data_IF_984697134621
#
_entry.id   IF_984697134621
#
_cell.length_a   1.000
_cell.length_b   1.000
_cell.length_c   1.000
_cell.angle_alpha   90.00
_cell.angle_beta   90.00
_cell.angle_gamma   90.00
#
_symmetry.space_group_name_H-M   'P 1'
#
loop_
_entity.id
_entity.type
_entity.pdbx_description
1 polymer ?
#
# COMPACT_ATOMS: atom_id res chain seq x y z
N UNK A 1 30.58 52.60 -42.63
CA UNK A 1 29.93 53.05 -41.75
C UNK A 1 28.84 51.64 -41.50
N UNK A 2 29.11 51.37 -40.23
CA UNK A 2 28.91 49.98 -39.95
C UNK A 2 27.32 50.02 -39.07
N UNK A 3 26.57 49.26 -39.58
CA UNK A 3 24.62 49.16 -38.85
C UNK A 3 24.89 47.76 -37.97
N UNK A 4 24.75 47.94 -36.61
CA UNK A 4 24.68 47.00 -35.70
C UNK A 4 23.16 46.66 -35.62
N UNK A 5 22.15 45.51 -36.37
CA UNK A 5 21.42 44.85 -36.01
C UNK A 5 20.97 44.71 -34.68
N UNK A 6 19.88 45.74 -33.55
CA UNK A 6 19.78 45.34 -32.67
C UNK A 6 18.77 44.04 -32.39
N UNK A 7 19.04 43.19 -32.06
CA UNK A 7 18.65 41.28 -31.72
C UNK A 7 17.21 41.61 -30.75
N UNK A 8 16.56 41.60 -30.70
CA UNK A 8 15.33 40.79 -30.00
C UNK A 8 14.90 40.55 -28.38
N UNK A 9 14.82 41.37 -27.78
CA UNK A 9 14.30 41.23 -26.51
C UNK A 9 13.34 40.66 -26.35
N UNK A 10 12.01 40.50 -27.22
CA UNK A 10 10.69 40.12 -27.31
C UNK A 10 10.16 38.82 -26.92
N UNK A 11 11.33 37.23 -27.01
CA UNK A 11 11.01 36.07 -27.45
C UNK A 11 10.91 35.70 -26.21
N UNK A 12 11.60 36.29 -24.94
CA UNK A 12 11.21 35.72 -23.19
C UNK A 12 10.30 36.22 -23.00
N UNK A 13 9.67 37.33 -22.89
CA UNK A 13 8.22 37.33 -22.76
C UNK A 13 6.87 36.95 -22.88
N UNK A 14 7.56 36.23 -24.13
CA UNK A 14 6.53 34.94 -24.24
C UNK A 14 6.30 33.72 -24.13
N UNK A 15 7.67 33.49 -24.02
CA UNK A 15 7.50 31.99 -23.21
C UNK A 15 7.31 32.36 -21.60
N UNK A 16 7.33 33.34 -21.49
CA UNK A 16 6.78 33.53 -19.60
C UNK A 16 5.14 33.18 -19.91
N UNK A 17 4.34 34.07 -20.79
CA UNK A 17 2.95 34.06 -21.02
C UNK A 17 2.33 32.77 -21.60
N UNK A 18 3.15 32.14 -22.11
CA UNK A 18 2.81 30.64 -22.74
C UNK A 18 2.55 30.07 -21.28
N UNK A 19 3.77 29.52 -20.16
CA UNK A 19 3.76 28.90 -19.54
C UNK A 19 2.80 29.51 -17.88
N UNK A 20 2.81 30.67 -17.92
CA UNK A 20 0.90 30.60 -17.41
C UNK A 20 0.40 30.64 -17.90
N UNK A 21 -0.34 30.30 -19.23
CA UNK A 21 -1.58 30.07 -19.83
C UNK A 21 -1.64 28.58 -19.55
N UNK A 22 -0.57 27.93 -19.79
CA UNK A 22 -0.63 26.66 -19.31
C UNK A 22 -1.04 26.16 -18.48
N UNK A 23 -0.30 26.82 -17.00
CA UNK A 23 -1.15 26.67 -15.86
C UNK A 23 -2.20 26.83 -15.46
N UNK A 24 -2.59 27.63 -16.35
CA UNK A 24 -4.48 28.63 -15.96
C UNK A 24 -5.34 26.99 -16.26
N UNK A 25 -4.46 26.48 -18.09
CA UNK A 25 -5.58 25.23 -18.27
C UNK A 25 -5.82 24.09 -17.64
N UNK A 26 -3.98 23.93 -16.97
CA UNK A 26 -3.95 22.55 -15.55
C UNK A 26 -4.92 23.05 -14.56
N UNK A 27 -5.24 24.26 -13.98
CA UNK A 27 -5.71 24.33 -13.02
C UNK A 27 -7.16 24.10 -12.97
N UNK A 28 -7.75 24.94 -14.19
CA UNK A 28 -8.93 24.68 -14.53
C UNK A 28 -9.32 22.90 -15.31
N UNK A 29 -8.40 22.63 -15.48
CA UNK A 29 -8.75 20.96 -15.85
C UNK A 29 -9.06 20.33 -14.37
N UNK A 30 -8.04 20.59 -13.32
CA UNK A 30 -7.72 19.72 -12.03
C UNK A 30 -9.30 20.46 -11.37
N UNK A 31 -10.16 21.60 -11.31
CA UNK A 31 -11.04 22.19 -10.67
C UNK A 31 -12.23 21.35 -11.67
N UNK A 32 -12.02 20.83 -12.64
CA UNK A 32 -13.23 20.26 -13.23
C UNK A 32 -13.03 19.10 -13.07
N UNK A 33 -11.50 18.09 -12.29
CA UNK A 33 -11.47 17.12 -12.73
C UNK A 33 -12.05 16.57 -10.58
N UNK A 34 -11.93 17.52 -9.80
CA UNK A 34 -12.52 17.22 -8.63
C UNK A 34 -13.33 17.69 -8.32
N UNK A 35 -14.78 18.80 -9.08
CA UNK A 35 -15.90 18.65 -9.19
C UNK A 35 -16.80 17.43 -9.72
N UNK A 36 -16.52 16.68 -10.99
CA UNK A 36 -16.69 15.95 -11.40
C UNK A 36 -16.61 14.52 -10.34
N UNK A 37 -15.58 14.08 -9.75
CA UNK A 37 -15.46 13.64 -8.51
C UNK A 37 -15.92 13.62 -7.58
N UNK A 38 -16.29 14.67 -7.15
CA UNK A 38 -17.44 14.78 -6.18
C UNK A 38 -18.74 14.70 -6.47
N UNK A 39 -19.07 15.14 -7.32
CA UNK A 39 -20.78 14.78 -8.21
C UNK A 39 -20.84 13.32 -8.34
N UNK A 40 -19.98 12.57 -8.82
CA UNK A 40 -20.01 10.90 -9.43
C UNK A 40 -20.03 9.93 -7.78
N UNK A 41 -18.55 11.03 -6.38
CA UNK A 41 -19.13 9.99 -5.46
C UNK A 41 -20.42 10.55 -4.54
N UNK A 42 -21.25 11.72 -4.95
CA UNK A 42 -22.05 12.32 -4.30
C UNK A 42 -23.53 10.95 -4.85
N UNK A 43 -23.71 11.11 -6.24
CA UNK A 43 -24.20 10.03 -6.86
C UNK A 43 -24.26 8.29 -6.14
N UNK A 44 -23.32 7.88 -6.36
CA UNK A 44 -22.99 6.59 -5.93
C UNK A 44 -23.27 6.58 -4.27
N UNK A 45 -23.22 7.41 -3.40
CA UNK A 45 -23.29 7.79 -1.91
C UNK A 45 -24.90 7.08 -2.10
N UNK A 46 -25.60 8.08 -2.88
CA UNK A 46 -26.85 8.23 -2.88
C UNK A 46 -27.51 6.61 -3.56
N UNK A 47 -26.97 6.30 -4.71
CA UNK A 47 -27.17 5.21 -5.20
C UNK A 47 -27.58 3.82 -4.19
N UNK A 48 -26.28 3.92 -3.35
CA UNK A 48 -26.00 2.86 -2.48
C UNK A 48 -26.80 2.95 -0.90
N UNK A 49 -27.26 4.70 -0.58
CA UNK A 49 -28.41 4.50 0.05
C UNK A 49 -30.01 4.31 0.19
N UNK A 50 -29.95 4.73 -1.55
CA UNK A 50 -31.21 3.90 -1.72
C UNK A 50 -31.46 2.56 -1.88
N UNK A 51 -30.19 2.10 -2.44
CA UNK A 51 -30.61 0.80 -2.40
C UNK A 51 -30.39 -0.28 -1.25
N UNK A 52 -29.96 0.31 0.19
CA UNK A 52 -29.90 0.44 1.18
C UNK A 52 -31.56 0.01 1.90
N UNK A 53 -31.90 1.46 1.48
CA UNK A 53 -33.48 2.11 1.92
C UNK A 53 -34.71 1.07 1.70
N UNK A 54 -34.24 0.33 0.54
CA UNK A 54 -34.99 -0.49 -0.29
C UNK A 54 -34.78 -1.56 0.87
N UNK A 55 -33.60 -2.60 0.59
CA UNK A 55 -33.30 -3.44 1.78
C UNK A 55 -34.14 -3.77 2.92
N UNK A 56 -33.86 -2.57 3.03
CA UNK A 56 -34.63 -2.08 5.25
C UNK A 56 -36.00 -2.47 4.39
N UNK A 57 -36.45 -1.59 3.66
CA UNK A 57 -38.01 -1.46 3.71
C UNK A 57 -38.77 -2.99 2.90
N UNK A 58 -38.09 -3.42 2.45
CA UNK A 58 -37.77 -4.94 2.21
C UNK A 58 -38.34 -5.97 3.22
N UNK A 59 -37.37 -5.93 3.96
CA UNK A 59 -37.05 -6.84 5.09
C UNK A 59 -38.44 -6.08 6.41
N UNK A 60 -39.10 -5.09 6.18
CA UNK A 60 -39.87 -4.64 7.08
C UNK A 60 -41.25 -4.87 6.37
N UNK A 61 -41.59 -5.22 5.23
CA UNK A 61 -42.84 -5.55 4.50
C UNK A 61 -42.97 -7.30 4.81
N UNK A 62 -41.95 -8.03 5.63
CA UNK A 62 -42.00 -9.65 5.52
C UNK A 62 -42.13 -9.42 7.58
N UNK A 63 -43.63 -9.26 7.74
CA UNK A 63 -44.55 -9.76 8.91
C UNK A 63 -45.75 -10.18 8.73
N UNK A 64 -45.98 -11.32 7.83
CA UNK A 64 -46.71 -12.16 7.95
C UNK A 64 -46.50 -12.80 9.40
N UNK A 65 -47.03 -12.70 10.83
CA UNK A 65 -47.08 -13.19 12.04
C UNK A 65 -47.41 -12.09 12.81
N UNK A 66 -48.80 -11.88 13.00
CA UNK A 66 -49.41 -11.00 14.58
C UNK A 66 -49.04 -12.11 15.47
N UNK A 67 -48.13 -11.32 16.19
CA UNK A 67 -47.76 -10.84 18.25
C UNK A 67 -48.33 -9.25 18.01
N UNK A 68 -49.02 -10.09 19.10
CA UNK A 68 -49.85 -8.50 19.85
C UNK A 68 -48.37 -7.91 20.79
N UNK A 69 -48.91 -6.80 20.80
CA UNK A 69 -47.98 -5.78 21.71
C UNK A 69 -47.58 -5.80 22.59
N UNK A 70 -48.63 -6.79 23.69
CA UNK A 70 -48.25 -6.88 25.01
C UNK A 70 -47.95 -8.28 25.44
N UNK A 71 -46.62 -8.23 26.52
CA UNK A 71 -46.48 -9.55 27.21
C UNK A 71 -44.83 -9.83 26.62
N UNK A 72 -43.66 -9.14 26.03
CA UNK A 72 -42.54 -9.48 26.10
C UNK A 72 -41.75 -8.86 27.54
N UNK A 73 -40.95 -9.65 28.53
CA UNK A 73 -40.35 -8.89 29.35
C UNK A 73 -39.21 -8.80 28.75
N UNK A 74 -38.66 -7.89 29.30
CA UNK A 74 -37.02 -7.60 28.46
C UNK A 74 -36.18 -8.66 28.38
N UNK A 75 -36.47 -8.63 27.55
CA UNK A 75 -35.34 -9.87 26.50
C UNK A 75 -34.25 -9.99 26.92
N UNK A 76 -33.35 -10.77 27.93
CA UNK A 76 -32.30 -10.64 28.32
C UNK A 76 -31.39 -10.81 27.34
N UNK A 77 -30.62 -9.25 26.62
CA UNK A 77 -29.53 -9.95 25.49
C UNK A 77 -28.57 -11.14 25.54
N UNK A 78 -28.62 -11.65 26.69
CA UNK A 78 -27.11 -12.34 27.11
C UNK A 78 -27.71 -13.16 27.92
N UNK A 79 -27.67 -14.39 27.63
CA UNK A 79 -27.78 -15.87 28.46
C UNK A 79 -26.71 -15.92 29.93
N UNK A 80 -26.88 -16.44 30.63
CA UNK A 80 -25.99 -17.41 31.53
C UNK A 80 -25.07 -18.08 30.86
N UNK A 81 -24.24 -17.72 30.56
CA UNK A 81 -22.80 -19.04 30.24
C UNK A 81 -22.57 -18.19 28.36
N UNK A 82 -23.12 -17.42 28.30
CA UNK A 82 -22.84 -17.03 26.62
C UNK A 82 -21.70 -16.18 26.94
N UNK A 83 -20.71 -16.34 25.99
CA UNK A 83 -19.41 -15.57 25.98
C UNK A 83 -19.71 -14.41 25.22
N UNK A 84 -18.99 -13.64 26.13
CA UNK A 84 -18.98 -12.10 25.80
C UNK A 84 -17.27 -11.34 25.58
N UNK A 85 -17.24 -10.41 24.48
CA UNK A 85 -16.28 -9.27 24.52
C UNK A 85 -16.45 -8.17 25.13
N UNK A 86 -15.34 -7.83 26.47
CA UNK A 86 -15.71 -7.01 27.20
C UNK A 86 -14.84 -5.58 26.79
N UNK A 87 -15.46 -4.26 26.59
CA UNK A 87 -14.46 -3.35 26.35
C UNK A 87 -13.72 -2.83 26.88
N UNK A 88 -12.46 -2.47 26.75
CA UNK A 88 -11.52 -1.79 27.79
C UNK A 88 -11.16 -0.09 27.02
N UNK A 89 -11.50 0.50 27.75
CA UNK A 89 -11.59 1.86 27.56
C UNK A 89 -8.95 2.63 27.54
N UNK A 90 -8.48 1.60 28.13
CA UNK A 90 -7.53 1.28 28.72
C UNK A 90 -6.59 0.98 27.95
N UNK A 91 -5.39 0.89 26.89
CA UNK A 91 -4.97 0.06 26.07
C UNK A 91 -3.68 0.07 27.25
N UNK A 92 -2.95 -0.87 26.96
CA UNK A 92 -1.35 -1.51 27.26
C UNK A 92 -0.65 -0.03 26.96
N UNK A 93 0.05 0.48 27.73
CA UNK A 93 1.11 1.08 28.03
C UNK A 93 2.22 1.08 26.71
N UNK A 94 2.49 1.90 25.93
CA UNK A 94 3.29 1.40 25.18
C UNK A 94 2.81 1.20 23.72
N UNK A 95 2.00 0.88 23.36
CA UNK A 95 0.55 0.52 22.16
C UNK A 95 0.14 1.62 22.07
N UNK A 96 -0.01 2.52 20.78
CA UNK A 96 -0.85 3.62 20.00
C UNK A 96 -2.35 3.54 19.79
N UNK A 97 -2.81 4.26 20.48
CA UNK A 97 -4.72 3.78 20.85
C UNK A 97 -5.04 3.62 19.39
N UNK A 98 -4.62 3.44 18.24
CA UNK A 98 -5.35 3.09 16.61
C UNK A 98 -4.47 1.96 16.54
N UNK A 99 -3.56 0.97 17.08
CA UNK A 99 -3.26 0.02 16.62
C UNK A 99 -3.87 -1.43 17.91
N UNK A 100 -4.61 -0.60 18.80
CA UNK A 100 -5.21 -1.25 20.30
C UNK A 100 -5.99 -2.31 19.90
N UNK A 101 -6.52 -2.95 20.10
CA UNK A 101 -7.55 -4.00 20.10
C UNK A 101 -8.31 -3.31 21.75
N UNK A 102 -9.61 -3.20 21.19
CA UNK A 102 -10.33 -2.10 22.32
C UNK A 102 -11.35 -3.48 23.28
N UNK A 103 -11.58 -4.35 22.65
CA UNK A 103 -12.64 -5.17 22.91
C UNK A 103 -11.36 -6.63 23.24
N UNK A 104 -11.85 -7.27 24.35
CA UNK A 104 -11.28 -8.21 24.78
C UNK A 104 -11.93 -9.35 25.62
N UNK A 105 -11.09 -10.26 25.56
CA UNK A 105 -11.65 -11.70 26.05
C UNK A 105 -12.53 -11.89 25.71
N UNK A 106 -12.73 -13.66 25.64
CA UNK A 106 -14.17 -14.29 25.71
C UNK A 106 -14.31 -14.63 26.99
N UNK A 107 -14.91 -13.66 27.78
CA UNK A 107 -15.52 -13.50 29.15
C UNK A 107 -16.70 -14.69 29.08
N UNK A 108 -17.18 -15.12 29.68
CA UNK A 108 -18.85 -15.77 30.26
C UNK A 108 -19.44 -14.84 30.83
N UNK A 109 -20.95 -14.46 31.10
CA UNK A 109 -21.54 -14.26 32.09
C UNK A 109 -22.01 -15.36 33.03
N UNK A 110 -21.62 -14.91 34.04
CA UNK A 110 -22.01 -15.97 35.95
C UNK A 110 -23.78 -15.70 35.39
N UNK A 111 -24.08 -14.59 35.73
CA UNK A 111 -25.65 -14.28 35.83
C UNK A 111 -25.79 -12.91 35.72
N UNK A 112 -27.14 -13.03 35.18
CA UNK A 112 -27.69 -11.23 34.70
C UNK A 112 -27.68 -10.58 36.76
N UNK A 113 -27.34 -9.46 36.95
CA UNK A 113 -27.72 -8.48 38.34
C UNK A 113 -29.02 -7.93 38.25
N UNK A 114 -28.64 -7.18 37.26
CA UNK A 114 -29.54 -6.06 37.18
C UNK A 114 -30.39 -6.15 35.56
N UNK A 115 -30.78 -5.60 35.31
CA UNK A 115 -31.43 -5.46 33.87
C UNK A 115 -30.49 -5.04 32.54
N UNK A 116 -29.53 -4.01 32.81
CA UNK A 116 -28.06 -3.70 32.18
C UNK A 116 -26.71 -4.12 32.78
N UNK A 117 -27.21 -4.77 33.94
CA UNK A 117 -25.82 -5.51 34.42
C UNK A 117 -25.72 -6.80 34.49
N UNK A 118 -24.31 -6.98 34.30
CA UNK A 118 -24.06 -8.66 34.20
C UNK A 118 -22.53 -8.95 34.53
N UNK A 119 -23.02 -9.78 35.72
CA UNK A 119 -21.45 -10.21 36.16
C UNK A 119 -20.67 -11.23 35.40
N UNK A 120 -19.55 -11.01 34.75
CA UNK A 120 -18.84 -11.83 33.96
C UNK A 120 -17.75 -12.88 34.88
N UNK A 121 -17.58 -13.77 34.64
CA UNK A 121 -16.82 -14.61 35.15
C UNK A 121 -15.35 -14.99 34.64
N UNK A 122 -14.76 -13.75 35.46
CA UNK A 122 -12.67 -14.02 36.05
C UNK A 122 -12.57 -15.22 35.58
N UNK A 123 -11.79 -15.70 34.94
CA UNK A 123 -10.52 -16.75 34.71
C UNK A 123 -9.73 -16.28 36.13
N UNK A 124 -9.01 -16.76 37.26
CA UNK A 124 -8.45 -16.26 38.01
C UNK A 124 -6.98 -16.60 37.26
N UNK A 125 -6.66 -16.92 36.52
CA UNK A 125 -5.58 -16.95 35.92
C UNK A 125 -4.95 -15.49 34.39
N UNK A 126 -5.76 -15.18 34.77
CA UNK A 126 -5.62 -13.87 33.21
C UNK A 126 -5.20 -12.77 33.51
N UNK A 127 -4.89 -12.03 34.61
CA UNK A 127 -4.40 -10.90 35.15
C UNK A 127 -5.38 -9.94 34.98
N UNK A 128 -6.13 -9.82 35.18
CA UNK A 128 -7.39 -8.76 34.89
C UNK A 128 -7.87 -8.17 36.17
N UNK A 129 -7.71 -7.13 36.57
CA UNK A 129 -8.31 -6.71 37.93
C UNK A 129 -9.14 -5.46 37.93
N UNK A 130 -10.30 -5.92 37.14
CA UNK A 130 -11.21 -5.30 37.05
C UNK A 130 -12.72 -5.95 37.84
N UNK A 131 -13.66 -4.81 38.04
CA UNK A 131 -14.90 -5.25 38.88
C UNK A 131 -15.97 -6.16 37.63
N UNK A 132 -16.41 -7.52 38.47
CA UNK A 132 -16.71 -8.55 37.58
C UNK A 132 -17.98 -7.87 36.82
N UNK A 133 -18.45 -7.22 37.73
CA UNK A 133 -19.96 -6.25 36.98
C UNK A 133 -19.88 -5.33 36.01
N UNK A 134 -20.48 -5.73 34.94
CA UNK A 134 -20.26 -4.75 33.72
C UNK A 134 -21.33 -4.56 33.25
N UNK A 135 -21.68 -3.22 32.59
CA UNK A 135 -22.91 -2.80 31.76
C UNK A 135 -23.18 -3.37 30.34
N UNK A 136 -24.10 -3.81 29.83
CA UNK A 136 -24.10 -4.31 28.74
C UNK A 136 -23.36 -3.44 27.65
N UNK A 137 -23.71 -2.28 27.82
CA UNK A 137 -23.08 -0.94 26.75
C UNK A 137 -21.83 -1.71 26.66
N UNK A 138 -20.77 -1.90 27.04
CA UNK A 138 -19.24 -2.50 27.25
C UNK A 138 -18.89 -3.92 26.98
N UNK A 139 -20.28 -4.93 26.62
CA UNK A 139 -20.49 -6.07 26.37
C UNK A 139 -20.46 -6.45 24.92
N UNK A 140 -20.08 -7.04 23.95
CA UNK A 140 -20.29 -7.35 22.56
C UNK A 140 -20.60 -8.69 22.66
N UNK A 141 -21.57 -9.47 21.72
CA UNK A 141 -21.95 -10.62 21.80
C UNK A 141 -20.68 -11.13 20.77
N UNK A 142 -20.60 -12.88 21.15
CA UNK A 142 -19.85 -13.05 20.03
C UNK A 142 -20.40 -14.19 19.45
N UNK A 143 -20.32 -13.91 17.98
CA UNK A 143 -20.81 -14.51 17.44
C UNK A 143 -20.17 -16.25 17.13
N UNK A 144 -20.31 -17.35 18.13
CA UNK A 144 -19.96 -18.66 18.03
C UNK A 144 -20.32 -18.83 16.76
N UNK A 145 -19.53 -19.20 15.73
CA UNK A 145 -19.60 -19.56 14.34
C UNK A 145 -19.24 -20.77 14.66
N UNK A 146 -20.22 -21.66 14.02
CA UNK A 146 -20.33 -23.12 14.34
C UNK A 146 -18.94 -23.57 14.14
N UNK A 147 -18.57 -24.51 14.12
CA UNK A 147 -16.92 -25.21 13.40
C UNK A 147 -16.64 -25.20 12.09
N UNK A 148 -15.50 -25.18 11.77
CA UNK A 148 -14.95 -24.29 10.71
C UNK A 148 -15.99 -25.32 9.66
N UNK A 149 -16.78 -24.54 8.59
CA UNK A 149 -17.64 -25.85 7.58
C UNK A 149 -16.24 -27.18 7.38
N UNK A 150 -16.71 -28.18 7.21
CA UNK A 150 -16.08 -29.02 6.69
C UNK A 150 -16.46 -29.18 5.17
N UNK A 151 -17.73 -28.68 4.64
CA UNK A 151 -18.44 -28.74 3.56
C UNK A 151 -17.04 -27.83 2.95
N UNK A 152 -16.46 -28.94 1.94
CA UNK A 152 -15.63 -28.38 0.89
C UNK A 152 -16.51 -27.36 0.20
N UNK A 153 -16.71 -25.86 -0.31
CA UNK A 153 -17.63 -25.01 -1.05
C UNK A 153 -16.88 -25.19 -2.26
N UNK A 154 -15.97 -25.64 -2.70
CA UNK A 154 -15.90 -26.18 -4.27
C UNK A 154 -16.29 -26.95 -4.66
N UNK A 155 -17.13 -27.40 -5.70
CA UNK A 155 -18.03 -28.60 -6.16
C UNK A 155 -16.60 -29.66 -6.75
N UNK A 156 -16.58 -30.71 -6.46
CA UNK A 156 -15.69 -30.98 -7.34
C UNK A 156 -15.42 -30.57 -8.75
N UNK A 157 -14.48 -30.54 -9.28
CA UNK A 157 -13.91 -29.17 -10.56
C UNK A 157 -14.26 -30.36 -11.61
N UNK A 158 -15.04 -30.84 -11.70
CA UNK A 158 -15.32 -31.87 -13.33
C UNK A 158 -14.09 -30.86 -14.68
N UNK A 159 -13.34 -31.40 -15.51
CA UNK A 159 -12.58 -30.33 -16.30
C UNK A 159 -13.55 -29.50 -17.33
N UNK A 160 -14.72 -29.96 -17.34
CA UNK A 160 -16.20 -29.22 -17.96
C UNK A 160 -16.19 -27.83 -17.11
N UNK A 161 -16.12 -27.34 -16.05
CA UNK A 161 -16.28 -26.69 -15.20
C UNK A 161 -14.91 -25.60 -14.87
N UNK A 162 -13.89 -26.11 -15.60
CA UNK A 162 -12.55 -24.80 -15.68
C UNK A 162 -12.98 -24.13 -16.65
N UNK A 163 -12.89 -23.09 -15.85
CA UNK A 163 -12.90 -21.72 -16.86
C UNK A 163 -11.75 -22.21 -17.82
N UNK A 164 -12.24 -22.06 -19.05
CA UNK A 164 -11.61 -22.17 -20.09
C UNK A 164 -10.80 -20.86 -20.71
N UNK A 165 -9.95 -20.30 -20.22
CA UNK A 165 -9.30 -18.83 -19.90
C UNK A 165 -8.53 -19.67 -21.87
N UNK A 166 -9.69 -18.85 -22.27
CA UNK A 166 -9.26 -18.86 -24.19
C UNK A 166 -7.59 -18.32 -23.91
N UNK A 167 -6.85 -19.09 -24.13
CA UNK A 167 -5.67 -18.42 -24.64
C UNK A 167 -5.25 -17.65 -26.04
N UNK A 168 -6.52 -17.81 -26.71
CA UNK A 168 -6.35 -17.10 -28.14
C UNK A 168 -7.03 -15.40 -27.64
N UNK A 169 -7.40 -15.29 -26.61
CA UNK A 169 -8.27 -14.20 -26.43
C UNK A 169 -6.91 -12.72 -25.62
N UNK A 170 -5.84 -13.54 -25.65
CA UNK A 170 -4.48 -12.86 -25.15
C UNK A 170 -4.08 -12.35 -26.29
N UNK A 171 -3.46 -10.66 -25.87
CA UNK A 171 -2.96 -10.40 -26.76
C UNK A 171 -1.65 -11.08 -26.93
N UNK A 172 -0.88 -11.67 -27.52
CA UNK A 172 0.81 -12.34 -27.61
C UNK A 172 1.68 -11.31 -27.05
N UNK A 173 1.49 -10.36 -26.49
CA UNK A 173 2.25 -9.52 -25.64
C UNK A 173 2.38 -9.59 -24.28
N UNK A 174 1.27 -10.22 -24.05
CA UNK A 174 1.22 -10.68 -22.29
C UNK A 174 1.99 -12.01 -21.58
N UNK A 175 3.04 -12.14 -22.25
CA UNK A 175 3.98 -12.96 -22.04
C UNK A 175 6.05 -12.15 -21.99
N UNK A 176 5.63 -11.24 -22.66
CA UNK A 176 7.19 -10.59 -22.78
C UNK A 176 7.61 -10.23 -21.16
N UNK A 177 8.33 -10.27 -20.81
CA UNK A 177 9.07 -10.50 -19.02
C UNK A 177 9.07 -8.93 -19.24
N UNK A 178 8.22 -8.44 -18.70
CA UNK A 178 8.66 -6.57 -18.82
C UNK A 178 9.98 -6.57 -18.23
N UNK A 179 10.61 -6.22 -19.18
CA UNK A 179 11.65 -5.44 -19.07
C UNK A 179 11.81 -4.32 -17.82
N UNK A 180 11.54 -4.61 -16.84
CA UNK A 180 11.52 -3.11 -15.86
C UNK A 180 12.70 -1.88 -16.49
N UNK A 181 11.50 -0.96 -17.07
CA UNK A 181 11.98 -0.03 -17.60
C UNK A 181 13.12 1.06 -17.01
N UNK A 182 14.62 0.38 -17.45
CA UNK A 182 15.82 1.41 -17.02
C UNK A 182 16.91 0.47 -16.22
N UNK A 183 16.47 -0.63 -15.90
CA UNK A 183 17.86 -1.56 -15.54
C UNK A 183 18.18 -2.20 -16.56
N UNK A 184 19.52 -2.10 -16.59
CA UNK A 184 20.23 -2.81 -17.93
C UNK A 184 21.37 -3.93 -17.10
N UNK A 185 21.79 -4.81 -17.91
CA UNK A 185 22.85 -5.60 -17.53
C UNK A 185 24.24 -5.20 -17.87
N UNK A 186 24.85 -4.90 -17.14
CA UNK A 186 26.60 -4.36 -17.20
C UNK A 186 27.30 -5.88 -17.65
N UNK A 187 27.74 -5.70 -18.65
CA UNK A 187 29.16 -6.45 -19.29
C UNK A 187 30.44 -6.47 -18.85
N UNK A 188 30.64 -5.27 -18.86
CA UNK A 188 32.00 -5.00 -18.93
C UNK A 188 32.15 -3.83 -18.35
N UNK A 189 33.31 -2.92 -17.50
CA UNK A 189 33.60 -1.97 -17.35
C UNK A 189 35.12 -1.78 -17.78
N UNK A 190 35.20 -0.49 -18.98
CA UNK A 190 36.08 -0.11 -19.54
C UNK A 190 36.89 1.09 -19.14
N UNK A 191 36.29 2.11 -18.31
CA UNK A 191 37.39 3.10 -18.04
C UNK A 191 36.65 3.74 -16.40
N UNK A 192 37.29 4.29 -15.97
CA UNK A 192 36.99 5.51 -14.76
C UNK A 192 37.37 6.93 -14.68
N UNK A 193 36.45 7.58 -14.45
CA UNK A 193 36.96 8.81 -14.67
C UNK A 193 36.52 9.53 -13.21
N UNK A 194 37.54 10.46 -12.89
CA UNK A 194 37.28 11.36 -11.60
C UNK A 194 36.97 12.76 -12.16
N UNK A 195 36.02 13.52 -12.54
CA UNK A 195 35.95 15.03 -12.58
C UNK A 195 36.61 15.86 -11.75
N UNK A 196 37.36 16.44 -12.13
CA UNK A 196 38.12 17.78 -11.31
C UNK A 196 36.23 18.60 -10.73
N UNK A 197 36.16 18.09 -9.28
CA UNK A 197 35.20 19.47 -9.12
C UNK A 197 35.68 21.03 -9.36
N UNK A 198 34.68 21.65 -9.87
CA UNK A 198 34.78 23.00 -10.70
C UNK A 198 34.06 23.95 -9.62
N UNK A 199 33.30 23.49 -8.89
CA UNK A 199 32.50 24.44 -7.65
C UNK A 199 31.49 24.43 -6.47
N UNK A 200 30.83 23.23 -6.63
CA UNK A 200 30.04 22.75 -5.08
C UNK A 200 29.96 21.32 -5.22
N UNK A 201 30.19 20.45 -5.82
CA UNK A 201 29.65 18.97 -6.03
C UNK A 201 31.01 17.53 -5.41
N UNK A 202 30.55 17.58 -5.07
CA UNK A 202 31.85 16.18 -4.60
C UNK A 202 32.21 15.56 -5.74
N UNK A 203 33.68 15.59 -6.13
CA UNK A 203 34.35 14.83 -6.80
C UNK A 203 33.85 13.40 -6.52
N UNK A 204 32.94 13.11 -7.57
CA UNK A 204 32.00 11.57 -7.88
C UNK A 204 32.40 10.70 -8.93
N UNK A 205 33.21 9.77 -8.46
CA UNK A 205 33.87 8.58 -9.58
C UNK A 205 32.53 7.86 -10.53
N UNK A 206 33.00 8.31 -12.19
CA UNK A 206 32.10 7.61 -13.02
C UNK A 206 32.78 6.46 -14.12
N UNK A 207 31.96 5.58 -14.14
CA UNK A 207 32.81 4.10 -15.06
C UNK A 207 31.86 4.64 -16.58
N UNK A 208 32.56 3.95 -17.46
CA UNK A 208 32.40 3.86 -18.51
C UNK A 208 31.62 2.20 -18.85
N UNK A 209 30.43 1.98 -18.98
CA UNK A 209 30.11 0.85 -18.71
C UNK A 209 29.75 0.81 -20.14
N UNK A 210 29.97 -0.93 -20.92
CA UNK A 210 29.74 -1.44 -21.34
C UNK A 210 28.07 -2.27 -21.18
N UNK A 211 27.17 -2.02 -22.10
CA UNK A 211 25.42 -2.70 -21.72
C UNK A 211 25.83 -4.15 -22.72
N UNK A 212 24.70 -5.28 -22.18
CA UNK A 212 25.00 -6.33 -22.59
C UNK A 212 23.35 -6.20 -23.57
N UNK A 213 23.75 -6.41 -24.72
CA UNK A 213 23.17 -5.77 -26.28
C UNK A 213 23.03 -4.38 -26.84
N UNK A 214 24.23 -3.93 -26.05
CA UNK A 214 23.68 -2.78 -26.71
C UNK A 214 25.26 -1.98 -27.19
N UNK A 215 25.74 -1.48 -28.55
CA UNK A 215 26.68 -1.34 -28.90
C UNK A 215 27.60 0.11 -28.32
N UNK A 216 26.46 1.01 -27.76
CA UNK A 216 27.37 2.35 -27.35
C UNK A 216 27.33 2.21 -25.49
N UNK A 217 28.81 2.62 -25.18
CA UNK A 217 29.10 2.27 -24.10
C UNK A 217 28.86 4.05 -23.30
N UNK A 218 27.98 3.50 -22.22
CA UNK A 218 27.70 4.73 -21.29
C UNK A 218 28.46 5.15 -20.18
N UNK A 219 28.72 6.70 -19.67
CA UNK A 219 29.34 7.08 -18.30
C UNK A 219 28.45 7.28 -17.12
N UNK A 220 28.46 6.08 -16.06
CA UNK A 220 27.12 6.11 -15.20
C UNK A 220 27.94 6.13 -13.77
N UNK A 221 27.10 6.96 -12.67
CA UNK A 221 27.38 6.96 -11.73
C UNK A 221 28.18 5.50 -10.66
N UNK A 222 28.37 5.55 -9.58
CA UNK A 222 28.96 4.60 -8.82
C UNK A 222 27.61 3.99 -8.05
N UNK A 223 26.64 5.15 -7.82
CA UNK A 223 25.61 5.00 -7.17
C UNK A 223 24.61 3.81 -7.86
N UNK A 224 24.49 4.38 -9.46
CA UNK A 224 23.40 3.55 -10.15
C UNK A 224 23.85 2.02 -10.50
N UNK A 225 25.44 1.79 -10.50
CA UNK A 225 25.39 0.70 -10.78
C UNK A 225 25.79 -0.35 -9.52
N UNK A 226 24.96 -1.28 -9.88
CA UNK A 226 24.32 -2.29 -8.93
C UNK A 226 25.55 -4.08 -9.53
N UNK A 227 26.41 -3.77 -10.34
CA UNK A 227 27.24 -5.05 -10.34
C UNK A 227 28.32 -4.83 -9.54
N UNK A 228 28.52 -5.06 -8.54
CA UNK A 228 29.39 -5.42 -7.56
C UNK A 228 30.41 -5.99 -8.28
N UNK A 229 30.43 -7.31 -8.22
CA UNK A 229 31.31 -8.34 -9.28
C UNK A 229 32.48 -7.46 -10.06
N UNK A 230 31.75 -7.16 -11.30
CA UNK A 230 32.50 -6.58 -11.86
C UNK A 230 33.52 -5.66 -11.71
N UNK A 231 32.44 -4.49 -10.74
CA UNK A 231 33.49 -3.63 -10.36
C UNK A 231 34.39 -3.74 -9.48
N UNK A 232 34.49 -4.88 -9.04
CA UNK A 232 35.49 -5.25 -7.88
C UNK A 232 36.72 -6.11 -8.71
N UNK A 233 36.58 -6.58 -9.89
CA UNK A 233 37.17 -7.41 -10.59
C UNK A 233 38.01 -6.02 -11.33
N UNK A 234 37.45 -5.39 -12.18
CA UNK A 234 38.45 -3.90 -12.88
C UNK A 234 38.81 -3.31 -11.59
N UNK A 235 38.42 -2.90 -10.23
CA UNK A 235 39.12 -2.02 -9.23
C UNK A 235 40.34 -2.82 -8.88
N UNK A 236 40.43 -4.50 -8.92
CA UNK A 236 41.75 -5.20 -8.46
C UNK A 236 42.53 -5.58 -9.72
N UNK A 237 42.12 -5.51 -11.16
CA UNK A 237 43.06 -5.20 -12.22
C UNK A 237 43.68 -3.94 -12.32
N UNK A 238 43.23 -2.60 -12.48
CA UNK A 238 43.86 -1.23 -12.22
C UNK A 238 44.83 -1.27 -10.93
N UNK A 239 44.32 -1.88 -9.91
CA UNK A 239 45.44 -1.67 -9.01
C UNK A 239 46.76 -2.58 -9.25
N UNK A 240 46.49 -3.61 -9.73
CA UNK A 240 48.08 -4.94 -9.89
C UNK A 240 48.58 -3.56 -11.08
N UNK A 241 47.71 -4.05 -12.54
CA UNK A 241 48.11 -2.71 -13.55
C UNK A 241 49.17 -1.50 -12.66
N UNK A 242 48.83 -0.45 -12.23
CA UNK A 242 49.80 0.61 -11.16
C UNK A 242 50.61 0.01 -10.54
N UNK A 243 50.24 -1.32 -9.80
CA UNK A 243 51.89 -1.79 -8.95
C UNK A 243 52.93 -2.53 -9.81
N UNK A 244 52.72 -2.51 -11.27
CA UNK A 244 53.56 -3.16 -12.26
C UNK A 244 53.92 -2.19 -12.93
N UNK A 245 53.53 -0.96 -13.01
CA UNK A 245 54.16 0.49 -13.55
C UNK A 245 55.36 1.03 -12.71
N UNK A 246 54.79 0.96 -11.28
CA UNK A 246 55.54 1.56 -10.35
C UNK A 246 56.87 0.97 -9.73
N UNK A 247 56.85 -0.73 -10.07
CA UNK A 247 57.88 -1.47 -10.36
C UNK A 247 58.53 -0.96 -11.08
N UNK A 248 57.89 -1.43 -12.84
CA UNK A 248 58.83 -1.45 -13.76
C UNK A 248 59.55 0.57 -13.78
N UNK A 249 59.14 1.45 -13.54
CA UNK A 249 59.57 2.83 -13.36
C UNK A 249 60.84 2.83 -12.29
N UNK A 250 61.04 1.84 -10.95
CA UNK A 250 62.35 1.96 -10.40
C UNK A 250 63.30 0.88 -10.99
N UNK A 251 62.65 0.46 -12.11
CA UNK A 251 64.42 -0.42 -12.43
C UNK A 251 64.33 0.05 -13.05
N UNK A 252 64.62 1.40 -14.31
CA UNK A 252 64.55 2.10 -15.04
C UNK A 252 65.79 3.38 -14.44
N UNK A 253 66.13 3.33 -13.46
CA UNK A 253 67.16 4.42 -12.62
C UNK A 253 68.60 3.68 -12.31
#
# INVERSE_FOLDING_TARGET
MSSSLKRGSGRQSDALAWRREINRQQEIALSMAKEYQATEKARRAKEHNETLGRQERESLQNPSGEVNPNETPPRSLFESGSRVLLYMKRVKPGLTKKLAHRWHGLFRIKKKVEEFAYELELPNRSGYRFYPVVHVSRLKAVSEFGDRPKVRLAPEVDEECRVDFDEELLPEDSWEPDHPSGEFEVEVILDDRTPLSTSTNRAVREFKVNWVGYEEPTWELAANLSCGGILYDYLRQKRSDRRLQMAQTADEE
#
